data_IF_250555164650
#
_entry.id   IF_250555164650
#
_cell.length_a   1.000
_cell.length_b   1.000
_cell.length_c   1.000
_cell.angle_alpha   90.00
_cell.angle_beta   90.00
_cell.angle_gamma   90.00
#
_symmetry.space_group_name_H-M   'P 1'
#
loop_
_entity.id
_entity.type
_entity.pdbx_description
1 polymer ?
#
# COMPACT_ATOMS: atom_id res chain seq x y z
N UNK A 1 20.41 21.39 -6.26
CA UNK A 1 19.48 21.06 -5.36
C UNK A 1 18.40 19.49 -5.43
N UNK A 2 18.35 19.12 -4.73
CA UNK A 2 17.32 17.51 -5.12
C UNK A 2 15.70 18.38 -4.89
N UNK A 3 15.61 17.68 -6.00
CA UNK A 3 14.29 18.08 -6.58
C UNK A 3 13.39 17.69 -5.09
N UNK A 4 12.38 18.54 -4.59
CA UNK A 4 11.55 17.78 -3.25
C UNK A 4 10.51 16.78 -3.92
N UNK A 5 10.83 15.43 -4.29
CA UNK A 5 10.21 14.79 -4.66
C UNK A 5 8.36 14.61 -4.22
N UNK A 6 7.56 15.07 -4.41
CA UNK A 6 6.34 15.40 -3.83
C UNK A 6 6.06 13.75 -3.10
N UNK A 7 4.96 14.61 -1.81
CA UNK A 7 4.32 13.60 -1.09
C UNK A 7 3.73 12.37 -2.06
N UNK A 8 3.12 10.87 -1.91
CA UNK A 8 2.22 10.34 -2.55
C UNK A 8 0.95 10.03 -1.99
N UNK A 9 -0.26 10.87 -1.92
CA UNK A 9 -1.08 10.41 -0.93
C UNK A 9 -1.80 9.22 -1.01
N UNK A 10 -1.74 8.70 -1.90
CA UNK A 10 -1.64 7.18 -2.86
C UNK A 10 -1.27 5.94 -2.45
N UNK A 11 0.38 6.12 -1.67
CA UNK A 11 0.93 5.38 -1.08
C UNK A 11 0.55 5.50 0.33
N UNK A 12 0.57 6.58 0.51
CA UNK A 12 -0.03 6.55 1.96
C UNK A 12 -1.08 5.73 2.35
N UNK A 13 -2.25 6.08 1.49
CA UNK A 13 -3.99 5.13 1.68
C UNK A 13 -3.49 3.51 1.49
N UNK A 14 -2.74 3.14 0.41
CA UNK A 14 -1.94 1.67 0.44
C UNK A 14 -1.58 1.56 1.69
N UNK A 15 -0.55 1.77 1.95
CA UNK A 15 -0.28 1.35 3.76
C UNK A 15 -1.04 1.61 4.90
N UNK A 16 -2.13 2.52 4.35
CA UNK A 16 -2.74 2.72 5.44
C UNK A 16 -3.75 0.98 5.30
N UNK A 17 -4.10 0.83 4.00
CA UNK A 17 -5.73 -0.26 3.84
C UNK A 17 -4.65 -1.84 4.44
N UNK A 18 -3.27 -2.05 3.99
CA UNK A 18 -2.51 -3.02 4.15
C UNK A 18 -2.10 -3.72 5.72
N UNK A 19 -2.03 -2.38 6.28
CA UNK A 19 -2.11 -2.03 8.07
C UNK A 19 -3.72 -2.69 8.56
N UNK A 20 -4.08 -1.93 7.87
CA UNK A 20 -5.77 -2.12 8.63
C UNK A 20 -6.45 -3.98 8.44
N UNK A 21 -5.99 -4.28 7.02
CA UNK A 21 -5.83 -5.61 6.95
C UNK A 21 -5.31 -6.57 8.50
N UNK A 22 -4.06 -5.96 8.54
CA UNK A 22 -3.21 -6.66 9.69
C UNK A 22 -3.57 -7.20 10.97
N UNK A 23 -4.16 -5.87 11.33
CA UNK A 23 -5.33 -5.69 12.29
C UNK A 23 -6.71 -6.90 12.23
N UNK A 24 -7.09 -6.85 11.08
CA UNK A 24 -8.13 -7.70 11.19
C UNK A 24 -7.70 -8.91 11.04
N UNK A 25 -6.71 -9.59 11.10
CA UNK A 25 -6.65 -11.17 11.17
C UNK A 25 -6.73 -11.64 12.38
N UNK A 26 -6.70 -12.76 12.61
CA UNK A 26 -7.10 -13.92 13.68
C UNK A 26 -5.75 -14.61 13.61
N UNK A 27 -4.59 -14.35 14.16
CA UNK A 27 -4.62 -13.21 15.23
C UNK A 27 -4.15 -12.35 14.61
N UNK A 28 -4.61 -10.81 15.34
CA UNK A 28 -4.45 -10.00 14.87
C UNK A 28 -2.84 -9.35 14.34
N UNK A 29 -2.23 -8.85 13.67
CA UNK A 29 -0.61 -8.62 13.76
C UNK A 29 -0.94 -7.03 13.48
N UNK A 30 -0.31 -6.72 14.71
CA UNK A 30 -0.09 -4.98 14.84
C UNK A 30 1.10 -4.41 14.24
N UNK A 31 0.76 -3.10 13.58
CA UNK A 31 1.65 -2.42 12.65
C UNK A 31 3.35 -2.52 12.75
N UNK A 32 3.14 -2.72 14.39
CA UNK A 32 4.40 -2.54 14.97
C UNK A 32 5.53 -3.74 14.34
N UNK A 33 4.51 -5.15 15.04
CA UNK A 33 5.16 -6.60 14.77
C UNK A 33 5.09 -6.79 12.85
N UNK A 34 4.19 -6.13 12.23
CA UNK A 34 4.36 -5.84 10.39
C UNK A 34 5.78 -5.53 10.36
N UNK A 35 5.89 -4.27 10.50
CA UNK A 35 7.63 -3.36 10.49
C UNK A 35 8.25 -4.73 10.87
N UNK A 36 8.43 -4.89 11.93
CA UNK A 36 9.87 -5.89 12.25
C UNK A 36 9.47 -7.41 11.67
N UNK A 37 8.61 -7.95 10.86
CA UNK A 37 8.51 -9.07 9.99
C UNK A 37 8.70 -8.67 9.13
N UNK A 38 8.46 -7.42 8.16
CA UNK A 38 9.25 -6.86 7.12
C UNK A 38 10.84 -5.81 6.98
N UNK A 39 11.39 -6.44 8.28
CA UNK A 39 12.82 -6.16 8.15
C UNK A 39 12.89 -4.47 8.47
N UNK A 40 12.24 -3.60 8.71
CA UNK A 40 12.30 -2.32 9.44
C UNK A 40 11.74 -2.23 10.65
N UNK A 41 12.35 -0.77 10.96
CA UNK A 41 11.92 -0.25 12.58
C UNK A 41 10.54 0.18 12.30
N UNK A 42 9.58 0.47 13.51
CA UNK A 42 8.15 1.12 13.18
C UNK A 42 8.14 2.33 13.31
N UNK A 43 9.30 3.24 13.33
CA UNK A 43 9.54 4.81 12.94
C UNK A 43 9.54 4.95 11.48
N UNK A 44 10.11 3.62 11.00
CA UNK A 44 10.35 3.64 9.35
C UNK A 44 9.26 3.53 8.93
N UNK A 45 8.56 2.62 9.20
CA UNK A 45 6.99 2.49 8.96
C UNK A 45 5.98 3.62 9.03
N UNK A 46 6.47 4.67 10.47
CA UNK A 46 5.39 5.82 10.58
C UNK A 46 6.02 6.73 9.56
N UNK A 47 7.26 7.07 9.26
CA UNK A 47 7.37 7.95 7.81
C UNK A 47 7.48 7.68 7.03
N UNK A 48 7.02 6.27 6.12
CA UNK A 48 6.64 6.18 5.24
C UNK A 48 5.33 6.46 4.82
N UNK A 49 4.05 6.03 6.09
CA UNK A 49 2.69 6.24 5.79
C UNK A 49 2.38 7.59 6.12
N UNK A 50 3.26 8.68 6.95
CA UNK A 50 3.22 10.34 7.08
C UNK A 50 4.02 10.98 5.74
N UNK A 51 5.14 10.23 4.68
CA UNK A 51 5.08 11.24 4.18
C UNK A 51 4.59 10.41 2.78
N UNK A 52 4.00 8.95 2.56
CA UNK A 52 3.79 8.60 1.11
C UNK A 52 4.57 8.00 0.39
N UNK A 53 5.99 7.92 1.26
CA UNK A 53 7.17 7.43 0.15
C UNK A 53 7.68 5.87 1.56
N UNK A 54 8.03 4.69 0.28
CA UNK A 54 8.68 3.82 0.80
C UNK A 54 9.34 2.92 -0.24
N UNK A 55 10.04 2.06 -0.02
CA UNK A 55 10.75 0.97 -1.07
C UNK A 55 9.09 -0.31 -1.46
N UNK A 56 9.00 0.18 -2.14
CA UNK A 56 7.74 -1.10 -3.13
C UNK A 56 8.16 -2.35 -2.79
N UNK A 57 9.36 -2.99 -2.72
CA UNK A 57 9.83 -4.08 -1.87
C UNK A 57 8.87 -4.32 -0.14
N UNK A 58 9.41 -3.55 0.39
CA UNK A 58 9.13 -3.22 1.82
C UNK A 58 7.47 -2.99 1.95
N UNK A 59 6.69 -2.17 0.54
CA UNK A 59 5.61 -2.32 1.07
C UNK A 59 4.56 -3.50 -0.08
N UNK A 60 5.52 -4.59 -0.42
CA UNK A 60 4.88 -5.63 -1.05
C UNK A 60 5.28 -6.76 0.75
N UNK A 61 6.35 -6.57 0.75
CA UNK A 61 6.19 -7.77 1.79
C UNK A 61 5.18 -7.26 3.17
N UNK A 62 5.13 -6.11 3.43
CA UNK A 62 4.06 -6.06 4.35
C UNK A 62 2.61 -6.33 4.06
N UNK A 63 2.50 -6.35 2.69
CA UNK A 63 1.17 -7.04 2.42
C UNK A 63 1.21 -8.34 1.96
N UNK A 64 2.48 -8.97 2.32
CA UNK A 64 2.50 -10.46 2.01
C UNK A 64 2.03 -10.53 3.12
N UNK A 65 2.86 -9.90 4.39
CA UNK A 65 2.42 -10.42 6.17
C UNK A 65 0.81 -10.30 6.73
N UNK A 66 0.49 -9.22 5.81
CA UNK A 66 -1.28 -8.81 5.91
C UNK A 66 -1.82 -10.16 5.00
N UNK A 67 -1.29 -11.08 4.70
CA UNK A 67 -2.20 -11.81 3.25
C UNK A 67 -2.51 -11.17 2.63
N UNK A 68 -2.37 -10.20 2.15
CA UNK A 68 -2.20 -9.99 1.09
C UNK A 68 -1.67 -9.74 -0.31
N UNK A 69 -2.20 -9.87 -1.78
CA UNK A 69 -1.03 -9.46 -2.85
C UNK A 69 -0.83 -8.36 -3.48
N UNK A 70 -0.12 -7.65 -3.95
CA UNK A 70 -0.06 -6.50 -4.75
C UNK A 70 -0.14 -7.03 -6.18
N UNK A 71 -0.87 -6.19 -6.68
CA UNK A 71 -0.80 -6.83 -8.48
C UNK A 71 -0.84 -5.47 -9.03
N UNK A 72 0.46 -4.92 -10.12
CA UNK A 72 0.32 -3.84 -11.11
C UNK A 72 -0.80 -4.35 -11.99
N UNK A 73 -2.18 -3.46 -12.17
CA UNK A 73 -3.41 -3.00 -13.19
C UNK A 73 -2.18 -2.20 -14.29
N UNK A 74 -2.61 -2.53 -15.21
CA UNK A 74 -2.93 -1.18 -16.57
C UNK A 74 -3.67 -0.46 -16.02
N UNK A 75 -3.44 1.01 -15.74
CA UNK A 75 -4.72 1.97 -15.26
C UNK A 75 -4.83 2.35 -16.89
N UNK A 76 -5.71 1.55 -17.28
CA UNK A 76 -5.98 2.24 -19.07
C UNK A 76 -7.72 2.51 -18.72
N UNK A 77 -7.61 2.63 -17.93
CA UNK A 77 -9.05 3.43 -17.74
C UNK A 77 -10.62 2.36 -18.36
N UNK A 78 -10.24 0.95 -18.41
CA UNK A 78 -10.75 0.02 -18.44
C UNK A 78 -11.50 -0.95 -17.06
N UNK A 79 -11.04 -0.30 -16.48
CA UNK A 79 -11.78 -0.63 -14.94
C UNK A 79 -13.06 0.25 -14.47
N UNK A 80 -12.74 1.68 -14.65
CA UNK A 80 -13.27 2.97 -14.25
C UNK A 80 -14.50 2.61 -15.54
N UNK A 81 -14.73 2.27 -16.29
CA UNK A 81 -15.58 1.83 -17.95
C UNK A 81 -16.20 0.83 -17.80
N UNK A 82 -15.84 -0.35 -16.91
CA UNK A 82 -16.61 -1.21 -16.75
C UNK A 82 -17.17 -1.02 -15.53
N UNK A 83 -17.30 0.18 -14.22
CA UNK A 83 -17.91 -0.07 -12.66
C UNK A 83 -19.00 1.15 -13.72
N UNK A 84 -18.20 1.94 -14.89
CA UNK A 84 -19.41 3.08 -15.40
C UNK A 84 -20.70 2.18 -16.20
N UNK A 85 -20.38 0.73 -16.27
CA UNK A 85 -21.14 0.42 -17.34
C UNK A 85 -20.85 0.58 -19.09
N UNK A 86 -19.98 1.26 -19.33
CA UNK A 86 -19.86 2.00 -20.75
C UNK A 86 -18.10 1.47 -21.13
N UNK A 87 -18.41 -0.12 -20.65
CA UNK A 87 -17.09 -0.88 -21.36
C UNK A 87 -16.75 -1.04 -23.14
N UNK A 88 -17.97 -0.81 -23.33
CA UNK A 88 -18.18 -1.35 -24.69
C UNK A 88 -18.61 -0.22 -25.99
N UNK A 89 -18.94 1.11 -25.08
CA UNK A 89 -18.84 2.44 -25.45
C UNK A 89 -17.98 2.88 -26.30
N UNK A 90 -17.41 2.43 -27.59
CA UNK A 90 -16.44 3.46 -28.35
C UNK A 90 -16.74 4.42 -29.18
#
# INVERSE_FOLDING_TARGET
MPKRQKRSPEVSALIAEILLAGKSMTPPITAGEMALRAGISPETLSRMKRYGRGDMAVINDLAAIAGLQLKLSRGDGAREKLMAGAFFDD
#
